data_IF_871501303104
#
_entry.id   IF_871501303104
#
_cell.length_a   1.000
_cell.length_b   1.000
_cell.length_c   1.000
_cell.angle_alpha   90.00
_cell.angle_beta   90.00
_cell.angle_gamma   90.00
#
_symmetry.space_group_name_H-M   'P 1'
#
loop_
_entity.id
_entity.type
_entity.pdbx_description
1 polymer ?
#
# COMPACT_ATOMS: atom_id res chain seq x y z
N UNK A 1 54.63 29.13 33.20
CA UNK A 1 55.60 28.52 32.30
C UNK A 1 55.43 26.28 32.63
N UNK A 2 54.85 26.18 31.23
CA UNK A 2 55.05 24.11 30.84
C UNK A 2 54.57 23.49 32.46
N UNK A 3 53.61 22.75 32.55
CA UNK A 3 53.53 21.42 31.93
C UNK A 3 54.40 20.63 33.19
N UNK A 4 53.54 19.76 33.83
CA UNK A 4 53.82 17.70 33.82
C UNK A 4 52.51 17.55 33.76
N UNK A 5 52.10 16.33 32.41
CA UNK A 5 51.07 15.26 32.17
C UNK A 5 50.91 13.97 33.33
N UNK A 6 49.94 13.96 34.36
CA UNK A 6 50.35 12.41 34.82
C UNK A 6 49.90 11.94 34.26
N UNK A 7 50.31 10.83 33.10
CA UNK A 7 49.18 9.40 33.31
C UNK A 7 48.93 8.75 34.35
N UNK A 8 47.65 8.49 34.12
CA UNK A 8 46.36 7.46 34.88
C UNK A 8 46.56 6.29 34.16
N UNK A 9 47.37 5.44 34.78
CA UNK A 9 47.17 4.01 34.16
C UNK A 9 45.59 3.41 34.43
N UNK A 10 44.76 3.21 33.55
CA UNK A 10 43.66 2.69 34.27
C UNK A 10 43.52 0.95 33.65
N UNK A 11 43.85 -0.07 34.51
CA UNK A 11 43.70 -1.41 34.23
C UNK A 11 42.29 -1.38 33.58
N UNK A 12 42.72 -2.35 32.61
CA UNK A 12 41.53 -2.91 31.77
C UNK A 12 41.57 -4.36 32.10
N UNK A 13 39.97 -4.98 32.86
CA UNK A 13 40.51 -6.25 32.97
C UNK A 13 39.67 -7.01 31.60
N UNK A 14 40.91 -7.75 31.08
CA UNK A 14 40.48 -8.73 29.83
C UNK A 14 39.69 -9.79 30.35
N UNK A 15 38.27 -9.81 29.92
CA UNK A 15 37.43 -10.94 30.29
C UNK A 15 37.60 -11.85 29.19
N UNK A 16 38.46 -12.65 29.47
CA UNK A 16 38.25 -14.08 28.52
C UNK A 16 36.72 -14.57 28.30
N UNK A 17 36.25 -14.78 27.06
CA UNK A 17 34.92 -15.02 26.25
C UNK A 17 35.39 -16.25 26.13
N UNK A 18 34.75 -17.23 26.65
CA UNK A 18 34.89 -18.92 26.26
C UNK A 18 34.16 -19.14 25.10
N UNK A 19 34.57 -19.99 24.14
CA UNK A 19 34.67 -20.20 22.68
C UNK A 19 32.98 -20.65 22.91
N UNK A 20 31.98 -19.81 22.26
CA UNK A 20 30.44 -20.76 22.13
C UNK A 20 30.64 -21.86 20.30
N UNK A 21 29.77 -23.02 21.46
CA UNK A 21 29.77 -23.41 20.25
C UNK A 21 29.05 -23.36 18.96
N UNK A 22 29.60 -23.12 18.13
CA UNK A 22 28.72 -22.55 16.86
C UNK A 22 28.32 -23.94 16.27
N UNK A 23 26.48 -24.24 16.45
CA UNK A 23 25.99 -25.51 16.23
C UNK A 23 25.52 -24.54 14.51
N UNK A 24 26.01 -25.34 13.76
CA UNK A 24 25.96 -24.84 12.61
C UNK A 24 24.36 -25.59 12.19
N UNK A 25 23.80 -24.41 11.44
CA UNK A 25 22.43 -24.52 11.25
C UNK A 25 22.53 -25.44 9.67
N UNK A 26 22.29 -26.42 9.70
CA UNK A 26 22.29 -27.00 8.20
C UNK A 26 20.71 -27.03 7.76
N UNK A 27 20.97 -25.61 6.82
CA UNK A 27 19.47 -25.53 6.10
C UNK A 27 18.92 -26.74 4.79
N UNK A 28 18.43 -27.85 5.59
CA UNK A 28 17.97 -28.45 4.37
C UNK A 28 16.54 -27.97 4.58
N UNK A 29 16.37 -26.81 3.39
CA UNK A 29 14.81 -27.37 2.58
C UNK A 29 15.10 -26.07 1.63
N UNK A 30 15.44 -25.87 0.31
CA UNK A 30 15.22 -24.82 -0.23
C UNK A 30 13.72 -24.24 -0.56
N UNK A 31 13.84 -23.66 0.31
CA UNK A 31 12.29 -22.76 0.68
C UNK A 31 12.48 -21.57 -0.53
N UNK A 32 11.92 -22.48 -2.06
CA UNK A 32 11.64 -21.83 -3.61
C UNK A 32 10.50 -20.81 -2.71
N UNK A 33 10.66 -19.63 -2.94
CA UNK A 33 10.04 -18.41 -2.84
C UNK A 33 8.85 -18.86 -3.63
N UNK A 34 7.36 -19.50 -3.47
CA UNK A 34 6.43 -19.40 -4.42
C UNK A 34 6.59 -18.52 -5.36
N UNK A 35 7.08 -18.38 -6.39
CA UNK A 35 6.60 -17.83 -7.42
C UNK A 35 5.31 -16.78 -7.34
N UNK A 36 5.43 -15.48 -7.06
CA UNK A 36 4.29 -15.40 -6.92
C UNK A 36 3.47 -15.12 -8.33
N UNK A 37 2.22 -15.39 -8.36
CA UNK A 37 1.00 -15.10 -9.24
C UNK A 37 1.85 -13.92 -10.09
N UNK A 38 1.62 -13.89 -10.99
CA UNK A 38 2.53 -12.56 -12.15
C UNK A 38 1.84 -11.43 -11.58
N UNK A 39 2.27 -10.23 -11.38
CA UNK A 39 1.87 -8.74 -11.16
C UNK A 39 0.53 -9.19 -11.79
N UNK A 40 -0.79 -8.90 -11.66
CA UNK A 40 -2.21 -9.25 -12.07
C UNK A 40 -1.46 -8.17 -13.91
N UNK A 41 -2.16 -9.13 -14.68
CA UNK A 41 -1.67 -8.73 -16.45
C UNK A 41 -3.34 -7.69 -16.98
N UNK A 42 -3.93 -6.74 -15.93
CA UNK A 42 -4.75 -6.02 -15.80
C UNK A 42 -3.35 -4.74 -17.20
N UNK A 43 -3.81 -5.55 -18.42
CA UNK A 43 -3.65 -5.15 -19.32
C UNK A 43 -3.08 -3.24 -18.96
N UNK A 44 -1.42 -3.26 -19.55
CA UNK A 44 -0.71 -2.04 -18.74
C UNK A 44 -1.82 -0.79 -18.81
N UNK A 45 -2.93 -0.09 -18.17
CA UNK A 45 -3.29 1.19 -17.89
C UNK A 45 -2.54 1.85 -17.84
N UNK A 46 -2.93 3.10 -19.08
CA UNK A 46 -1.81 3.96 -19.16
C UNK A 46 -1.47 4.79 -17.79
N UNK A 47 -0.35 4.43 -17.49
CA UNK A 47 -0.37 4.99 -16.16
C UNK A 47 0.05 7.08 -16.00
N UNK A 48 -0.15 7.65 -17.12
CA UNK A 48 -0.45 9.11 -17.54
C UNK A 48 -2.08 9.24 -17.64
N UNK A 49 -2.46 8.48 -17.91
CA UNK A 49 -4.25 8.26 -18.25
C UNK A 49 -4.78 9.43 -17.47
N UNK A 50 -4.54 10.15 -15.65
CA UNK A 50 -5.08 10.65 -15.22
C UNK A 50 -4.29 12.24 -15.51
N UNK A 51 -3.34 12.38 -15.69
CA UNK A 51 -2.56 13.72 -16.28
C UNK A 51 -2.67 13.96 -17.74
N UNK A 52 -3.36 12.66 -18.42
CA UNK A 52 -3.48 13.27 -20.11
C UNK A 52 -4.84 14.00 -20.17
N UNK A 53 -5.59 13.19 -19.08
CA UNK A 53 -7.02 13.42 -19.02
C UNK A 53 -7.32 15.00 -18.64
N UNK A 54 -6.44 15.11 -17.37
CA UNK A 54 -6.11 16.87 -16.98
C UNK A 54 -5.87 17.65 -17.70
N UNK A 55 -4.37 17.37 -18.72
CA UNK A 55 -4.19 18.03 -19.51
C UNK A 55 -4.90 18.50 -20.88
N UNK A 56 -5.82 17.29 -21.64
CA UNK A 56 -6.67 17.95 -22.57
C UNK A 56 -8.16 18.70 -21.81
N UNK A 57 -8.32 18.53 -20.77
CA UNK A 57 -9.50 19.47 -20.24
C UNK A 57 -9.22 20.60 -19.96
N UNK A 58 -7.37 21.13 -19.55
CA UNK A 58 -7.01 22.09 -19.46
C UNK A 58 -7.28 22.80 -20.61
N UNK A 59 -6.72 22.10 -21.62
CA UNK A 59 -6.53 22.54 -23.14
C UNK A 59 -7.90 23.00 -23.89
N UNK A 60 -9.07 21.80 -23.85
CA UNK A 60 -10.44 22.33 -23.96
C UNK A 60 -10.61 23.91 -23.62
N UNK A 61 -10.53 24.51 -22.68
CA UNK A 61 -10.94 25.44 -21.87
C UNK A 61 -10.39 26.93 -23.49
N UNK A 62 -9.10 26.58 -23.80
CA UNK A 62 -8.37 26.91 -24.86
C UNK A 62 -9.26 27.35 -25.94
N UNK A 63 -10.38 26.62 -26.62
CA UNK A 63 -11.16 26.52 -27.41
C UNK A 63 -12.34 27.19 -26.80
N UNK A 64 -12.94 27.82 -28.29
CA UNK A 64 -13.77 28.35 -28.60
C UNK A 64 -15.60 27.94 -28.28
N UNK A 65 -15.24 27.56 -26.90
CA UNK A 65 -16.40 26.25 -26.28
C UNK A 65 -17.70 27.44 -25.71
N UNK A 66 -19.13 26.97 -25.42
CA UNK A 66 -19.57 27.72 -24.98
C UNK A 66 -19.87 28.37 -23.39
N UNK A 67 -19.90 29.17 -23.30
CA UNK A 67 -19.87 29.76 -21.75
C UNK A 67 -20.10 28.21 -20.48
N UNK A 68 -21.34 27.73 -20.70
CA UNK A 68 -22.17 26.68 -20.43
C UNK A 68 -20.99 25.11 -19.95
N UNK A 69 -19.86 24.95 -21.23
CA UNK A 69 -18.97 23.93 -21.40
C UNK A 69 -17.87 24.05 -20.29
N UNK A 70 -17.57 25.38 -20.76
CA UNK A 70 -15.89 25.93 -19.60
C UNK A 70 -16.77 25.72 -18.25
N UNK A 71 -17.79 25.85 -18.17
CA UNK A 71 -18.05 25.78 -16.76
C UNK A 71 -17.97 24.20 -16.28
N UNK A 72 -18.95 23.41 -16.79
CA UNK A 72 -18.84 21.89 -16.89
C UNK A 72 -17.18 21.37 -17.23
N UNK A 73 -16.29 21.99 -18.09
CA UNK A 73 -14.98 21.36 -17.99
C UNK A 73 -14.34 21.70 -16.49
N UNK A 74 -14.62 23.27 -15.61
CA UNK A 74 -14.11 23.58 -14.73
C UNK A 74 -14.30 22.77 -13.45
N UNK A 75 -15.66 22.04 -13.05
CA UNK A 75 -15.93 21.27 -12.56
C UNK A 75 -15.58 19.94 -12.74
N UNK A 76 -15.13 19.35 -14.03
CA UNK A 76 -14.79 18.22 -13.84
C UNK A 76 -12.73 18.28 -13.76
N UNK A 77 -12.15 19.11 -13.90
CA UNK A 77 -11.11 19.10 -13.63
C UNK A 77 -11.05 19.60 -12.06
N UNK A 78 -11.75 20.31 -11.15
CA UNK A 78 -12.37 20.57 -9.73
C UNK A 78 -12.13 18.73 -9.52
N UNK A 79 -13.44 18.30 -10.15
CA UNK A 79 -13.37 16.58 -9.61
C UNK A 79 -12.54 15.70 -9.76
N UNK A 80 -11.49 15.75 -10.93
CA UNK A 80 -10.29 14.79 -11.24
C UNK A 80 -9.47 15.15 -10.10
N UNK A 81 -9.47 16.74 -9.60
CA UNK A 81 -8.19 16.75 -8.24
C UNK A 81 -8.43 16.41 -7.37
N UNK A 82 -9.72 16.84 -6.87
CA UNK A 82 -10.06 16.05 -5.78
C UNK A 82 -10.61 14.21 -5.35
N UNK A 83 -10.72 13.91 -6.29
CA UNK A 83 -10.81 12.42 -6.68
C UNK A 83 -10.04 11.44 -7.11
N UNK A 84 -8.77 12.22 -7.06
CA UNK A 84 -7.33 12.03 -7.59
C UNK A 84 -7.04 10.23 -7.46
N UNK A 85 -7.17 9.98 -6.07
CA UNK A 85 -6.82 9.10 -5.15
C UNK A 85 -7.90 7.45 -5.52
N UNK A 86 -9.37 8.52 -5.61
CA UNK A 86 -10.37 7.17 -6.07
C UNK A 86 -10.23 6.94 -7.10
N UNK A 87 -9.49 7.58 -8.20
CA UNK A 87 -10.11 7.48 -9.43
C UNK A 87 -8.73 6.27 -10.19
N UNK A 88 -7.61 6.88 -9.38
CA UNK A 88 -6.20 6.02 -9.67
C UNK A 88 -5.73 4.42 -9.15
N UNK A 89 -6.86 4.44 -7.54
CA UNK A 89 -6.41 2.96 -6.97
C UNK A 89 -7.81 2.40 -7.03
N UNK A 90 -8.92 3.11 -6.84
CA UNK A 90 -10.25 2.12 -6.96
C UNK A 90 -10.13 1.74 -8.40
N UNK A 91 -9.45 1.88 -9.73
CA UNK A 91 -9.92 1.18 -11.10
C UNK A 91 -8.76 -0.21 -10.86
N UNK A 92 -7.96 0.01 -9.70
CA UNK A 92 -6.97 -0.80 -9.67
C UNK A 92 -7.38 -1.91 -8.58
N UNK A 93 -9.09 -1.80 -8.21
CA UNK A 93 -9.50 -1.96 -6.50
C UNK A 93 -8.82 -1.63 -5.62
N UNK A 94 -8.31 -1.16 -4.91
CA UNK A 94 -8.13 -0.70 -3.99
C UNK A 94 -9.45 0.16 -3.46
N UNK A 95 -9.59 -0.53 -1.98
CA UNK A 95 -10.69 0.24 -1.33
C UNK A 95 -9.53 1.86 -0.37
N UNK A 96 -10.16 2.78 -0.98
CA UNK A 96 -9.55 4.63 -0.52
C UNK A 96 -10.89 4.90 0.57
N UNK A 97 -11.70 4.70 1.42
CA UNK A 97 -12.45 5.45 2.20
C UNK A 97 -11.76 5.46 3.20
N UNK A 98 -11.37 6.78 3.95
CA UNK A 98 -10.60 6.76 4.92
C UNK A 98 -10.57 5.38 6.63
N UNK A 99 -11.63 5.53 6.69
CA UNK A 99 -11.84 4.05 7.83
C UNK A 99 -10.93 3.01 7.23
N UNK A 100 -10.96 2.43 5.82
CA UNK A 100 -10.28 1.59 5.45
C UNK A 100 -8.26 1.53 4.43
N UNK A 101 -8.26 2.74 5.18
CA UNK A 101 -6.77 3.20 4.78
C UNK A 101 -6.05 2.44 5.92
N UNK A 102 -4.73 2.00 4.77
CA UNK A 102 -3.79 1.20 6.36
C UNK A 102 -2.72 2.57 6.82
N UNK A 103 -2.78 3.29 6.18
CA UNK A 103 -2.36 4.78 6.56
C UNK A 103 -2.41 5.62 5.57
N UNK A 104 -3.15 6.63 6.16
CA UNK A 104 -3.87 8.08 5.95
C UNK A 104 -2.60 9.41 5.90
N UNK A 105 -2.73 9.72 4.82
CA UNK A 105 -1.78 10.72 4.48
C UNK A 105 -0.50 10.85 5.31
N UNK A 106 0.20 9.89 5.71
CA UNK A 106 1.38 9.39 6.60
C UNK A 106 2.42 10.94 6.25
N UNK A 107 2.97 11.40 7.23
CA UNK A 107 4.27 12.51 6.62
C UNK A 107 5.63 11.57 6.51
N UNK A 108 6.18 11.87 5.03
CA UNK A 108 7.48 11.79 4.72
C UNK A 108 8.35 11.86 6.14
N UNK A 109 8.89 11.32 6.86
CA UNK A 109 9.81 12.53 7.59
C UNK A 109 11.44 12.88 6.63
N UNK A 110 11.34 13.59 7.15
CA UNK A 110 12.99 13.59 6.84
C UNK A 110 14.50 13.03 6.88
N UNK A 111 14.18 12.46 8.33
CA UNK A 111 14.98 11.49 8.69
C UNK A 111 15.30 9.95 8.00
N UNK A 112 14.13 9.74 6.99
CA UNK A 112 13.62 8.48 5.96
C UNK A 112 14.45 8.60 5.17
N UNK A 113 15.36 9.70 4.62
CA UNK A 113 15.86 9.71 3.74
C UNK A 113 17.55 9.36 4.28
N UNK A 114 18.23 8.61 2.69
CA UNK A 114 19.71 8.41 3.05
C UNK A 114 20.64 8.95 2.17
N UNK A 115 21.78 8.65 2.12
CA UNK A 115 22.74 9.60 1.61
C UNK A 115 22.18 10.01 0.17
N UNK A 116 21.57 9.05 -1.00
CA UNK A 116 21.11 9.05 -1.84
C UNK A 116 20.18 10.36 -2.47
N UNK A 117 19.42 11.29 -1.05
CA UNK A 117 18.88 12.64 -0.95
C UNK A 117 17.16 11.88 -1.45
N UNK A 118 17.17 10.93 -1.16
CA UNK A 118 15.27 10.24 -1.13
C UNK A 118 14.89 9.22 0.16
N UNK A 119 14.02 9.04 0.25
CA UNK A 119 13.29 8.05 0.80
C UNK A 119 14.00 6.47 1.02
N UNK A 120 14.96 5.98 2.28
CA UNK A 120 15.54 4.46 2.03
C UNK A 120 14.65 3.54 1.57
N UNK A 121 15.43 2.84 0.86
CA UNK A 121 14.25 1.57 0.37
C UNK A 121 13.62 0.75 1.27
N UNK A 122 14.36 0.98 2.56
CA UNK A 122 14.06 -0.26 3.65
C UNK A 122 12.51 0.42 4.40
N UNK A 123 12.21 1.70 4.17
CA UNK A 123 11.36 2.26 4.82
C UNK A 123 10.03 1.88 3.94
N UNK A 124 9.99 2.10 2.83
CA UNK A 124 8.69 1.23 2.07
C UNK A 124 8.81 0.38 2.40
N UNK A 125 9.03 -0.73 3.10
CA UNK A 125 8.46 -1.88 3.34
C UNK A 125 7.98 -2.01 5.25
N UNK A 126 8.72 -1.00 5.88
CA UNK A 126 8.15 -0.36 7.05
C UNK A 126 6.58 0.54 6.87
N UNK A 127 6.70 0.96 5.98
CA UNK A 127 5.21 1.61 5.65
C UNK A 127 4.00 0.20 5.02
N UNK A 128 4.72 -0.52 4.55
CA UNK A 128 3.50 -1.26 3.96
C UNK A 128 3.57 -2.48 5.51
N UNK A 129 4.34 -1.99 6.40
CA UNK A 129 3.97 -3.39 7.77
C UNK A 129 3.00 -2.51 8.60
N UNK A 130 3.43 -1.23 8.84
CA UNK A 130 2.26 -0.09 9.37
C UNK A 130 1.02 0.10 8.74
N UNK A 131 1.02 -0.05 7.82
CA UNK A 131 -0.23 -0.10 6.77
C UNK A 131 -0.79 -1.67 6.61
N UNK A 132 -0.59 -2.69 6.67
CA UNK A 132 -1.29 -4.08 7.04
C UNK A 132 -1.90 -4.40 8.18
N UNK A 133 -1.02 -3.71 9.47
CA UNK A 133 -1.31 -3.85 10.60
C UNK A 133 -2.59 -2.79 10.80
N UNK A 134 -2.40 -1.88 10.56
CA UNK A 134 -3.53 -0.85 10.34
C UNK A 134 -5.19 -1.30 9.55
N UNK A 135 -4.72 -1.73 8.21
CA UNK A 135 -5.73 -2.58 7.63
C UNK A 135 -6.49 -3.43 8.53
N UNK A 136 -5.70 -4.49 8.88
CA UNK A 136 -6.24 -5.69 9.58
C UNK A 136 -6.98 -5.32 10.72
N UNK A 137 -6.40 -4.82 11.34
CA UNK A 137 -7.52 -3.68 12.91
C UNK A 137 -8.47 -3.14 12.30
N UNK A 138 -8.36 -2.14 11.62
CA UNK A 138 -9.57 -1.37 10.85
C UNK A 138 -11.10 -2.98 10.26
N UNK A 139 -10.40 -4.04 9.82
CA UNK A 139 -11.24 -4.78 9.75
C UNK A 139 -12.50 -5.26 11.01
N UNK A 140 -11.80 -4.64 11.84
CA UNK A 140 -12.57 -5.29 12.96
C UNK A 140 -14.33 -4.40 13.59
N UNK A 141 -14.11 -3.17 12.35
CA UNK A 141 -14.95 -1.92 12.63
C UNK A 141 -16.06 -2.34 11.54
N UNK A 142 -16.01 -3.28 10.52
CA UNK A 142 -16.82 -4.19 9.48
C UNK A 142 -17.23 -5.38 9.94
N UNK A 143 -16.49 -5.78 10.79
CA UNK A 143 -16.47 -7.27 11.32
C UNK A 143 -18.05 -6.93 12.28
N UNK A 144 -18.80 -8.33 12.73
CA UNK A 144 -19.08 -8.51 13.89
C UNK A 144 -18.23 -7.75 15.15
N UNK A 145 -19.05 -6.77 16.12
CA UNK A 145 -18.45 -6.90 17.05
C UNK A 145 -18.06 -7.35 17.91
N UNK A 146 -18.64 -8.98 18.32
CA UNK A 146 -18.05 -9.85 19.23
C UNK A 146 -16.92 -10.40 19.13
N UNK A 147 -16.59 -10.14 17.69
CA UNK A 147 -15.10 -10.50 17.42
C UNK A 147 -13.76 -9.34 17.01
N UNK A 148 -14.34 -7.93 17.81
CA UNK A 148 -13.29 -6.88 17.85
C UNK A 148 -12.36 -7.80 18.55
N UNK A 149 -11.76 -7.70 19.83
CA UNK A 149 -10.83 -8.10 20.15
C UNK A 149 -9.73 -9.36 19.12
N UNK A 150 -10.50 -9.77 18.54
CA UNK A 150 -9.74 -11.10 18.30
C UNK A 150 -9.20 -10.65 16.95
N UNK A 151 -9.68 -9.74 16.11
CA UNK A 151 -8.56 -8.94 15.02
C UNK A 151 -7.57 -7.99 15.70
N UNK A 152 -7.96 -7.45 16.70
CA UNK A 152 -6.58 -7.14 17.45
C UNK A 152 -5.53 -7.93 17.60
N UNK A 153 -6.04 -9.09 18.29
CA UNK A 153 -5.06 -9.95 18.84
C UNK A 153 -4.28 -10.99 17.41
N UNK A 154 -4.91 -10.55 16.21
CA UNK A 154 -4.30 -11.26 15.04
C UNK A 154 -2.77 -10.44 15.13
N UNK A 155 -2.75 -9.48 15.42
CA UNK A 155 -1.41 -8.84 15.44
C UNK A 155 -0.22 -8.88 16.95
N UNK A 156 -0.99 -9.74 17.46
CA UNK A 156 -0.32 -10.73 18.64
C UNK A 156 0.12 -12.23 18.97
N UNK A 157 0.80 -12.56 19.27
CA UNK A 157 0.93 -13.82 20.00
C UNK A 157 0.21 -14.41 20.30
N UNK A 158 -1.04 -13.73 21.00
CA UNK A 158 -1.70 -14.31 21.80
C UNK A 158 -2.42 -15.83 21.86
N UNK A 159 -2.82 -15.89 20.22
CA UNK A 159 -3.61 -16.78 19.84
C UNK A 159 -3.77 -17.30 18.38
N UNK A 160 -4.36 -17.33 17.31
CA UNK A 160 -4.60 -16.86 16.15
C UNK A 160 -3.40 -15.78 15.40
N UNK A 161 -2.61 -15.58 14.83
CA UNK A 161 -2.38 -14.55 14.17
C UNK A 161 -1.63 -14.48 12.73
N UNK A 162 -1.45 -13.31 12.50
CA UNK A 162 -0.30 -13.03 11.12
C UNK A 162 0.66 -13.16 10.78
N UNK A 163 1.62 -14.32 10.00
CA UNK A 163 3.29 -14.01 9.70
C UNK A 163 2.99 -13.28 8.70
N UNK A 164 4.05 -12.88 8.07
CA UNK A 164 4.49 -12.32 6.99
C UNK A 164 5.25 -13.67 6.42
N UNK A 165 5.12 -13.98 5.19
CA UNK A 165 5.81 -15.29 4.83
C UNK A 165 6.74 -14.85 3.65
N UNK A 166 6.30 -13.95 3.28
CA UNK A 166 7.27 -13.38 2.02
C UNK A 166 6.48 -11.48 1.61
N UNK A 167 7.61 -10.73 1.01
CA UNK A 167 7.23 -9.76 0.65
C UNK A 167 8.27 -9.15 -0.62
N UNK A 168 7.38 -8.90 -1.43
CA UNK A 168 8.82 -8.34 -2.71
C UNK A 168 8.12 -6.40 -3.18
N UNK A 169 8.90 -5.80 -2.69
CA UNK A 169 8.58 -4.47 -3.25
C UNK A 169 9.26 -3.80 -4.69
N UNK A 170 8.25 -3.63 -5.28
CA UNK A 170 8.61 -2.91 -6.83
C UNK A 170 8.67 -1.46 -6.41
N UNK A 171 9.79 -0.55 -6.87
CA UNK A 171 10.11 0.76 -6.29
C UNK A 171 9.85 1.36 -7.75
N UNK A 172 9.06 2.53 -7.72
CA UNK A 172 8.07 3.04 -8.58
C UNK A 172 9.44 4.25 -9.28
N UNK A 173 9.71 5.15 -8.13
CA UNK A 173 10.49 6.18 -8.31
C UNK A 173 10.42 6.97 -6.57
N UNK A 174 11.70 7.24 -6.34
CA UNK A 174 12.15 8.08 -5.46
C UNK A 174 11.23 9.08 -4.64
N UNK A 175 10.85 8.87 -3.32
CA UNK A 175 9.83 9.50 -2.84
C UNK A 175 11.00 10.28 -1.78
N UNK A 176 10.63 12.01 -2.00
CA UNK A 176 11.86 13.11 -1.13
C UNK A 176 10.87 13.74 0.13
N UNK A 177 11.29 14.19 1.08
CA UNK A 177 10.61 14.80 2.08
C UNK A 177 10.84 16.22 1.19
N UNK A 178 9.92 16.97 1.61
CA UNK A 178 8.36 17.10 2.08
C UNK A 178 7.53 16.02 1.77
N UNK A 179 6.79 14.96 1.69
CA UNK A 179 5.51 14.46 0.99
C UNK A 179 4.83 14.14 2.03
N UNK A 180 3.34 13.53 1.69
CA UNK A 180 2.44 12.33 2.42
C UNK A 180 2.36 11.62 1.51
N UNK A 181 2.41 10.19 2.38
CA UNK A 181 2.38 9.04 1.93
C UNK A 181 1.03 8.16 2.27
N UNK A 182 -0.23 8.12 1.23
CA UNK A 182 -1.19 6.91 1.85
C UNK A 182 -1.10 5.54 1.32
N UNK A 183 -1.05 4.61 2.23
CA UNK A 183 -1.06 3.36 2.10
C UNK A 183 -2.48 2.48 2.18
N UNK A 184 -2.47 1.87 0.83
CA UNK A 184 -3.62 1.15 0.57
C UNK A 184 -3.30 -0.49 1.00
N UNK A 185 -3.98 -0.87 0.81
CA UNK A 185 -4.03 -2.84 0.72
C UNK A 185 -4.95 -3.41 0.08
N UNK A 186 -5.44 -4.31 -0.47
CA UNK A 186 -6.32 -4.88 -1.66
C UNK A 186 -6.09 -6.99 -1.34
N UNK A 187 -7.20 -7.40 -0.73
CA UNK A 187 -7.19 -9.01 -1.07
C UNK A 187 -6.64 -9.25 -2.94
N UNK A 188 -5.67 -9.89 -2.75
CA UNK A 188 -5.40 -10.53 -4.72
C UNK A 188 -6.60 -11.57 -4.92
N UNK A 189 -6.99 -12.21 -3.65
CA UNK A 189 -7.61 -13.83 -4.24
C UNK A 189 -8.46 -13.57 -3.06
N UNK A 190 -10.07 -14.28 -3.34
CA UNK A 190 -10.98 -14.43 -2.16
C UNK A 190 -10.58 -15.54 -1.72
N UNK A 191 -10.58 -15.26 -0.51
CA UNK A 191 -10.50 -16.92 0.20
C UNK A 191 -11.55 -17.40 0.53
N UNK A 192 -11.29 -18.54 1.03
CA UNK A 192 -12.47 -19.71 1.42
C UNK A 192 -12.18 -19.97 2.89
N UNK A 193 -13.24 -21.11 3.58
CA UNK A 193 -12.94 -21.68 4.68
C UNK A 193 -12.04 -22.51 5.02
N UNK A 194 -11.35 -22.92 3.81
CA UNK A 194 -10.17 -23.74 3.97
C UNK A 194 -8.53 -23.20 3.74
N UNK A 195 -8.79 -21.50 3.59
CA UNK A 195 -7.48 -20.88 3.31
C UNK A 195 -6.57 -20.68 4.46
N UNK A 196 -5.61 -20.98 4.82
CA UNK A 196 -4.65 -21.03 5.75
C UNK A 196 -3.43 -19.72 5.47
N UNK A 197 -3.76 -19.08 3.78
CA UNK A 197 -2.99 -17.69 3.34
C UNK A 197 -3.74 -17.17 2.70
N UNK A 198 -3.24 -15.87 3.02
CA UNK A 198 -4.19 -14.99 1.62
C UNK A 198 -3.07 -14.13 1.45
N UNK A 199 -3.48 -13.58 0.26
CA UNK A 199 -2.15 -12.62 -0.77
C UNK A 199 -2.90 -10.87 -0.72
N UNK A 200 -1.87 -9.90 0.06
CA UNK A 200 -2.37 -8.47 -0.37
C UNK A 200 -1.32 -7.93 -1.07
N UNK A 201 -1.99 -6.99 -1.89
CA UNK A 201 -1.09 -6.07 -2.58
C UNK A 201 -1.32 -4.98 -2.19
N UNK A 202 -0.36 -4.27 -1.78
CA UNK A 202 0.08 -2.67 -1.37
C UNK A 202 0.58 -2.14 -1.92
N UNK A 203 -0.15 -0.94 -2.34
CA UNK A 203 0.39 0.53 -3.01
C UNK A 203 -0.14 1.48 -1.90
N UNK A 204 1.53 2.38 -2.24
CA UNK A 204 2.42 3.85 -1.29
C UNK A 204 1.83 5.02 -3.06
N UNK A 205 0.66 5.64 -2.26
CA UNK A 205 0.43 6.65 -2.98
C UNK A 205 1.36 8.03 -2.51
N UNK A 206 2.64 8.83 -3.01
CA UNK A 206 2.36 9.97 -2.91
C UNK A 206 1.65 11.12 -3.61
N UNK A 207 1.27 11.58 -2.56
CA UNK A 207 0.47 12.84 -2.24
C UNK A 207 1.09 14.12 -3.40
N UNK A 208 2.22 14.53 -3.31
CA UNK A 208 2.93 15.67 -3.86
C UNK A 208 2.81 15.23 -5.81
N UNK A 209 3.43 13.60 -5.52
CA UNK A 209 3.40 13.13 -7.21
C UNK A 209 2.04 12.74 -7.64
N UNK A 210 0.97 12.45 -6.52
CA UNK A 210 -0.02 11.79 -7.46
C UNK A 210 -0.20 10.59 -8.26
N UNK A 211 1.11 9.26 -7.90
CA UNK A 211 1.39 8.62 -8.60
C UNK A 211 2.19 7.30 -7.49
N UNK A 212 1.89 6.28 -7.63
CA UNK A 212 2.34 5.40 -7.04
C UNK A 212 3.78 4.95 -6.03
N UNK A 213 4.61 5.24 -5.33
CA UNK A 213 6.01 5.50 -4.84
C UNK A 213 6.20 3.88 -5.29
N UNK A 214 5.54 2.83 -4.50
CA UNK A 214 5.70 1.74 -4.65
C UNK A 214 4.76 0.69 -4.36
N UNK A 215 4.69 -0.30 -5.33
CA UNK A 215 3.88 -1.80 -4.71
C UNK A 215 4.55 -2.78 -3.71
N UNK A 216 3.84 -3.70 -2.84
CA UNK A 216 4.22 -4.39 -2.47
C UNK A 216 3.30 -5.52 -2.74
N UNK A 217 3.83 -7.06 -3.12
CA UNK A 217 3.15 -8.01 -3.23
C UNK A 217 3.46 -8.96 -1.58
N UNK A 218 2.36 -9.25 -0.74
CA UNK A 218 2.82 -9.84 0.57
C UNK A 218 2.01 -11.47 0.63
N UNK A 219 2.94 -12.79 1.12
CA UNK A 219 2.49 -13.39 1.35
C UNK A 219 2.11 -13.47 2.68
N UNK A 220 0.70 -13.77 2.99
CA UNK A 220 0.44 -13.49 4.76
C UNK A 220 -0.08 -15.35 4.86
N UNK A 221 0.54 -15.84 6.02
CA UNK A 221 -0.09 -17.19 6.44
C UNK A 221 -0.90 -16.95 7.91
N UNK A 222 -1.67 -17.99 8.05
CA UNK A 222 -2.61 -17.77 9.68
C UNK A 222 -1.55 -18.74 10.32
N UNK A 223 -1.41 -18.34 11.38
CA UNK A 223 -0.54 -19.27 12.09
C UNK A 223 -1.47 -19.26 13.60
N UNK A 224 -1.65 -20.67 14.39
CA UNK A 224 -1.57 -20.71 15.67
C UNK A 224 -0.65 -20.86 16.57
N UNK A 225 -0.16 -19.39 17.61
CA UNK A 225 0.61 -19.55 18.26
C UNK A 225 0.65 -20.29 19.56
N UNK A 226 -0.24 -21.02 19.79
CA UNK A 226 -0.73 -21.87 21.17
C UNK A 226 -0.54 -23.45 20.22
N UNK A 227 -0.98 -23.47 19.28
CA UNK A 227 -0.73 -25.13 19.29
C UNK A 227 0.89 -24.84 17.78
N UNK A 228 1.88 -23.84 17.91
CA UNK A 228 2.85 -23.73 17.30
C UNK A 228 2.70 -24.11 15.78
N UNK A 229 1.55 -24.23 15.37
CA UNK A 229 1.45 -24.54 13.76
C UNK A 229 0.64 -23.93 12.71
N UNK A 230 0.28 -23.92 11.53
CA UNK A 230 -0.56 -23.50 10.66
C UNK A 230 -1.92 -23.71 11.05
N UNK A 231 -2.63 -22.72 10.45
CA UNK A 231 -3.91 -22.66 10.86
C UNK A 231 -4.83 -22.23 9.86
N UNK A 232 -5.81 -22.59 9.59
CA UNK A 232 -7.07 -21.86 8.68
C UNK A 232 -7.34 -20.85 9.30
N UNK A 233 -8.08 -19.67 8.45
CA UNK A 233 -8.70 -18.47 8.59
C UNK A 233 -10.00 -18.82 9.40
N UNK A 234 -10.41 -17.82 10.71
CA UNK A 234 -11.47 -18.20 11.44
C UNK A 234 -12.64 -18.01 10.36
N UNK A 235 -13.90 -18.60 10.52
CA UNK A 235 -14.88 -18.38 9.63
C UNK A 235 -15.34 -16.93 9.83
N UNK A 236 -15.13 -15.98 10.88
CA UNK A 236 -15.73 -14.62 10.71
C UNK A 236 -14.68 -13.76 10.05
N UNK A 237 -13.42 -14.43 9.98
CA UNK A 237 -12.20 -13.73 8.94
C UNK A 237 -12.51 -13.90 7.77
N UNK A 238 -12.87 -15.29 7.36
CA UNK A 238 -13.25 -15.71 5.73
C UNK A 238 -14.64 -14.74 5.24
N UNK A 239 -15.29 -14.17 6.27
CA UNK A 239 -16.43 -13.84 5.94
C UNK A 239 -16.57 -12.48 5.36
N UNK A 240 -15.52 -11.55 6.73
CA UNK A 240 -14.92 -10.38 6.16
C UNK A 240 -14.22 -9.61 5.54
N UNK A 241 -13.05 -11.04 4.68
CA UNK A 241 -12.48 -10.32 3.69
C UNK A 241 -13.00 -10.97 2.51
N UNK A 242 -13.75 -11.88 2.05
CA UNK A 242 -15.06 -12.28 1.21
C UNK A 242 -15.53 -11.04 0.81
N UNK A 243 -16.35 -10.26 1.90
CA UNK A 243 -17.27 -8.70 1.95
C UNK A 243 -16.29 -7.79 1.39
N UNK A 244 -14.74 -7.64 2.12
CA UNK A 244 -14.05 -6.92 1.08
C UNK A 244 -13.63 -6.91 0.30
N UNK A 245 -13.38 -8.19 -0.48
CA UNK A 245 -13.25 -8.48 -2.02
C UNK A 245 -14.09 -8.42 -2.86
N UNK A 246 -15.39 -8.59 -2.37
CA UNK A 246 -16.19 -8.18 -3.46
C UNK A 246 -16.68 -6.87 -3.51
N UNK A 247 -16.08 -6.27 -2.08
CA UNK A 247 -16.29 -4.52 -2.56
C UNK A 247 -15.12 -3.66 -3.10
N UNK A 248 -14.16 -4.53 -3.10
CA UNK A 248 -12.76 -4.58 -4.58
C UNK A 248 -13.07 -4.10 -5.61
N UNK A 249 -14.51 -5.44 -5.95
CA UNK A 249 -14.57 -5.77 -7.40
C UNK A 249 -15.51 -4.73 -7.84
N UNK A 250 -16.25 -4.20 -6.57
CA UNK A 250 -17.64 -3.22 -7.20
C UNK A 250 -16.99 -2.06 -7.29
N UNK A 251 -16.42 -1.57 -6.34
CA UNK A 251 -15.44 -0.19 -6.45
C UNK A 251 -14.40 -0.35 -7.64
N UNK A 252 -14.40 -1.29 -7.87
CA UNK A 252 -13.35 -1.05 -9.47
C UNK A 252 -14.18 -1.06 -10.53
N UNK A 253 -15.34 -1.52 -10.64
CA UNK A 253 -16.04 -1.48 -11.63
C UNK A 253 -17.32 0.11 -12.02
N UNK A 254 -17.25 1.05 -10.83
CA UNK A 254 -17.40 2.14 -10.26
C UNK A 254 -16.64 2.96 -11.02
N UNK A 255 -15.17 2.65 -10.29
CA UNK A 255 -14.49 3.57 -10.89
C UNK A 255 -14.03 3.50 -12.26
N UNK A 256 -14.42 2.52 -12.87
CA UNK A 256 -13.57 2.30 -14.54
C UNK A 256 -14.94 2.75 -15.13
N UNK A 257 -15.95 2.76 -14.65
CA UNK A 257 -17.12 3.64 -15.78
C UNK A 257 -16.84 4.85 -14.96
N UNK A 258 -16.43 5.60 -14.36
CA UNK A 258 -16.10 7.08 -13.66
C UNK A 258 -15.42 7.37 -14.64
N UNK A 259 -14.19 6.38 -14.96
CA UNK A 259 -13.36 7.00 -16.21
C UNK A 259 -13.81 7.45 -17.87
N UNK A 260 -14.49 6.21 -17.70
CA UNK A 260 -15.12 6.26 -19.04
C UNK A 260 -16.16 7.12 -19.27
N UNK A 261 -17.05 7.84 -18.16
CA UNK A 261 -18.06 8.98 -18.44
C UNK A 261 -16.67 10.77 -18.45
N UNK A 262 -15.42 10.49 -17.93
CA UNK A 262 -14.87 11.73 -17.65
C UNK A 262 -14.37 11.74 -18.99
N UNK A 263 -13.95 10.54 -19.44
CA UNK A 263 -13.36 10.14 -20.81
C UNK A 263 -14.21 10.96 -22.41
N UNK A 264 -15.14 9.95 -22.08
CA UNK A 264 -16.47 10.64 -22.97
C UNK A 264 -16.84 11.81 -23.20
N UNK A 265 -16.96 12.78 -22.11
CA UNK A 265 -16.93 14.01 -21.48
C UNK A 265 -15.60 14.99 -22.39
N UNK A 266 -14.56 14.19 -22.38
CA UNK A 266 -13.54 15.62 -22.95
C UNK A 266 -13.71 15.19 -24.53
N UNK A 267 -14.30 14.12 -25.12
CA UNK A 267 -14.07 14.07 -26.32
C UNK A 267 -15.39 14.49 -26.77
N UNK A 268 -16.37 14.42 -26.17
CA UNK A 268 -17.68 15.17 -26.93
C UNK A 268 -17.32 16.77 -26.95
N UNK A 269 -17.04 17.59 -25.52
CA UNK A 269 -15.89 19.00 -25.54
C UNK A 269 -15.04 19.55 -26.63
N UNK A 270 -14.25 18.45 -26.98
CA UNK A 270 -13.25 18.79 -28.22
C UNK A 270 -13.88 18.52 -29.58
N UNK A 271 -15.15 17.34 -29.43
CA UNK A 271 -16.16 17.43 -30.59
C UNK A 271 -16.83 18.55 -31.40
N UNK A 272 -17.37 19.03 -29.99
CA UNK A 272 -18.08 20.35 -30.52
C UNK A 272 -17.38 21.44 -30.64
N UNK A 273 -16.13 21.77 -30.83
CA UNK A 273 -15.18 22.72 -30.60
C UNK A 273 -14.53 22.70 -32.02
N UNK A 274 -14.66 21.59 -32.31
CA UNK A 274 -14.26 21.47 -34.11
C UNK A 274 -15.31 21.63 -34.86
N UNK A 275 -16.74 21.23 -34.71
CA UNK A 275 -17.49 21.45 -35.17
C UNK A 275 -18.26 23.19 -35.76
N UNK A 276 -17.90 24.03 -34.74
CA UNK A 276 -18.10 25.30 -34.82
C UNK A 276 -16.87 26.34 -35.46
#
# INVERSE_FOLDING_TARGET
>A
MKSTVSKIRGNVAIYAMRPSSVRSLTTTARLRAATPPPASENGAVNSRWLSDLQKRLKQSLSLKIAPKRVDEVKERLAYLDKNWLELLAGREGYLVDPERRGLDRHMVQWGDMDMMGHVNNVIYNRLAESGRVNWTRNLAQFSDPKYQQEWFDLMSPKSIGLILASIRTDFKFPMTFPDRVTVLHKLVTKPDYSSDRFYLEAVMYSEQQRRPAAKCFEDIVVYDYRAAKKAPLKPFMVDELQATYDLQEQRKKEAEKKVAELQAFVEQVEDSAGAA
#
